data_IF_098688351293
#
_entry.id   IF_098688351293
#
_cell.length_a   1.000
_cell.length_b   1.000
_cell.length_c   1.000
_cell.angle_alpha   90.00
_cell.angle_beta   90.00
_cell.angle_gamma   90.00
#
_symmetry.space_group_name_H-M   'P 1'
#
loop_
_entity.id
_entity.type
_entity.pdbx_description
1 polymer ?
#
# COMPACT_ATOMS: atom_id res chain seq x y z
N UNK A 1 24.37 37.93 15.11
CA UNK A 1 24.06 36.79 15.13
C UNK A 1 22.50 36.00 14.86
N UNK A 2 22.53 35.93 16.40
CA UNK A 2 20.97 35.37 16.88
C UNK A 2 19.64 36.26 16.36
N UNK A 3 19.47 36.78 15.54
CA UNK A 3 18.26 37.49 14.77
C UNK A 3 18.89 36.75 13.41
N UNK A 4 19.24 35.97 12.98
CA UNK A 4 19.54 34.98 11.63
C UNK A 4 19.40 33.79 12.34
N UNK A 5 19.63 33.69 13.01
CA UNK A 5 19.27 32.16 13.56
C UNK A 5 18.07 31.73 13.96
N UNK A 6 17.20 32.87 14.72
CA UNK A 6 16.07 32.60 15.21
C UNK A 6 14.86 32.92 14.13
N UNK A 7 15.56 33.31 12.80
CA UNK A 7 14.77 33.44 11.78
C UNK A 7 14.39 32.14 11.45
N UNK A 8 15.95 31.55 10.96
CA UNK A 8 15.81 30.07 10.04
C UNK A 8 15.39 29.21 10.93
N UNK A 9 15.40 29.14 12.58
CA UNK A 9 14.01 28.56 13.21
C UNK A 9 13.03 28.49 13.01
N UNK A 10 12.27 30.08 12.82
CA UNK A 10 11.12 30.00 12.50
C UNK A 10 10.54 29.90 11.34
N UNK A 11 11.38 29.77 9.98
CA UNK A 11 11.37 29.50 8.77
C UNK A 11 10.95 27.91 9.00
N UNK A 12 11.77 27.43 10.03
CA UNK A 12 11.71 25.74 9.96
C UNK A 12 10.36 24.96 10.54
N UNK A 13 10.08 25.77 11.94
CA UNK A 13 8.88 26.13 12.45
C UNK A 13 7.55 25.90 11.47
N UNK A 14 7.91 26.78 10.85
CA UNK A 14 6.27 26.88 9.67
C UNK A 14 6.69 26.16 8.68
N UNK A 15 7.59 25.44 8.29
CA UNK A 15 7.14 24.57 7.59
C UNK A 15 7.11 22.91 7.93
N UNK A 16 7.34 23.06 9.08
CA UNK A 16 6.88 21.60 9.95
C UNK A 16 5.69 21.94 10.71
N UNK A 17 5.13 22.69 10.79
CA UNK A 17 3.70 22.94 10.96
C UNK A 17 3.05 22.59 9.85
N UNK A 18 2.86 23.29 8.58
CA UNK A 18 2.18 23.06 7.53
C UNK A 18 2.73 21.60 7.03
N UNK A 19 3.46 21.19 6.74
CA UNK A 19 4.03 19.42 6.19
C UNK A 19 2.90 19.13 7.44
N UNK A 20 3.41 19.07 9.19
CA UNK A 20 2.12 18.33 9.91
C UNK A 20 0.84 18.52 9.59
N UNK A 21 0.30 19.43 9.36
CA UNK A 21 -1.06 19.97 8.91
C UNK A 21 -1.32 19.29 8.13
N UNK A 22 -0.77 19.17 6.86
CA UNK A 22 -0.94 17.66 5.86
C UNK A 22 -1.12 16.64 5.94
N UNK A 23 -0.36 16.03 7.17
CA UNK A 23 -0.32 14.70 7.29
C UNK A 23 -1.40 14.29 8.33
N UNK A 24 -1.55 15.13 8.76
CA UNK A 24 -3.22 15.02 10.06
C UNK A 24 -3.98 15.39 8.72
N UNK A 25 -4.48 15.92 7.92
CA UNK A 25 -6.02 16.18 6.66
C UNK A 25 -5.56 14.75 6.26
N UNK A 26 -4.33 14.34 5.87
CA UNK A 26 -4.23 12.67 5.17
C UNK A 26 -4.77 11.62 6.17
N UNK A 27 -4.11 11.76 7.09
CA UNK A 27 -4.17 10.55 8.09
C UNK A 27 -6.20 10.84 8.40
N UNK A 28 -6.84 11.93 8.53
CA UNK A 28 -8.23 11.86 8.65
C UNK A 28 -8.58 11.49 7.56
N UNK A 29 -8.26 11.47 6.21
CA UNK A 29 -9.06 11.06 5.31
C UNK A 29 -9.27 9.50 4.95
N UNK A 30 -7.48 8.89 5.42
CA UNK A 30 -7.40 7.69 6.00
C UNK A 30 -8.49 6.83 6.60
N UNK A 31 -8.27 7.63 7.80
CA UNK A 31 -9.12 7.03 8.58
C UNK A 31 -10.80 6.80 8.49
N UNK A 32 -11.45 8.14 7.84
CA UNK A 32 -12.56 7.88 7.24
C UNK A 32 -12.94 6.86 6.68
N UNK A 33 -12.33 6.97 5.70
CA UNK A 33 -11.98 5.21 4.26
C UNK A 33 -11.78 4.06 5.00
N UNK A 34 -10.83 3.99 6.27
CA UNK A 34 -11.12 2.97 6.89
C UNK A 34 -12.36 2.81 7.53
N UNK A 35 -12.74 3.35 8.33
CA UNK A 35 -14.01 3.11 8.83
C UNK A 35 -15.37 3.01 8.03
N UNK A 36 -15.14 3.84 6.74
CA UNK A 36 -16.26 3.16 5.67
C UNK A 36 -16.02 1.42 5.22
N UNK A 37 -14.62 1.56 4.89
CA UNK A 37 -14.20 -0.07 4.54
C UNK A 37 -15.21 -0.75 5.57
N UNK A 38 -14.99 -1.09 6.98
CA UNK A 38 -15.01 -1.62 7.93
C UNK A 38 -16.74 -1.41 8.00
N UNK A 39 -17.91 -0.29 7.91
CA UNK A 39 -19.03 0.03 7.56
C UNK A 39 -19.78 -1.00 6.75
N UNK A 40 -19.05 -0.69 5.50
CA UNK A 40 -19.37 -1.86 4.67
C UNK A 40 -18.83 -3.52 4.89
N UNK A 41 -18.10 -3.67 6.29
CA UNK A 41 -17.67 -4.85 5.76
C UNK A 41 -16.85 -5.69 5.27
N UNK A 42 -15.91 -4.80 4.24
CA UNK A 42 -15.02 -5.25 3.76
C UNK A 42 -13.69 -5.52 4.27
N UNK A 43 -13.44 -4.74 5.61
CA UNK A 43 -12.59 -5.35 6.45
C UNK A 43 -13.29 -5.21 8.21
N UNK A 44 -12.53 -5.82 9.28
CA UNK A 44 -12.79 -5.71 10.29
C UNK A 44 -11.49 -5.33 11.17
N UNK A 45 -11.96 -4.55 12.27
CA UNK A 45 -10.60 -3.38 12.79
C UNK A 45 -10.99 -4.64 14.16
N UNK A 46 -10.11 -5.15 14.56
CA UNK A 46 -10.37 -6.00 15.81
C UNK A 46 -8.99 -5.59 16.72
N UNK A 47 -8.63 -4.73 17.84
CA UNK A 47 -8.02 -3.91 18.97
C UNK A 47 -7.88 -5.22 19.79
N UNK A 48 -6.22 -5.74 19.63
CA UNK A 48 -6.09 -6.14 21.13
C UNK A 48 -5.93 -5.77 22.14
N UNK A 49 -5.61 -6.32 23.46
CA UNK A 49 -5.48 -5.92 24.94
C UNK A 49 -4.06 -5.66 24.92
N UNK A 50 -2.94 -5.85 24.41
CA UNK A 50 -1.77 -4.87 24.13
C UNK A 50 -1.44 -3.31 23.45
N UNK A 51 -2.40 -2.63 22.54
CA UNK A 51 -2.88 -2.21 22.07
C UNK A 51 -2.46 -2.42 20.44
N UNK A 52 -2.09 -3.72 20.29
CA UNK A 52 -1.89 -4.01 17.88
C UNK A 52 -3.44 -4.07 18.12
N UNK A 53 -3.43 -3.51 16.53
CA UNK A 53 -4.62 -3.84 15.65
C UNK A 53 -4.97 -5.30 15.07
N UNK A 54 -5.74 -6.26 14.58
CA UNK A 54 -5.29 -7.20 13.99
C UNK A 54 -6.80 -6.07 12.94
N UNK A 55 -6.61 -6.56 11.37
CA UNK A 55 -7.42 -6.41 10.01
C UNK A 55 -7.25 -7.23 9.58
N UNK A 56 -8.77 -8.22 8.99
CA UNK A 56 -9.66 -9.14 8.87
C UNK A 56 -10.37 -8.83 7.51
N UNK A 57 -9.86 -9.35 6.46
CA UNK A 57 -11.05 -9.00 5.19
C UNK A 57 -11.82 -10.00 4.92
N UNK A 58 -12.95 -9.29 5.05
CA UNK A 58 -14.81 -10.34 4.77
C UNK A 58 -14.41 -10.94 3.34
N UNK A 59 -15.15 -11.49 2.87
CA UNK A 59 -15.25 -11.63 1.37
C UNK A 59 -16.35 -11.12 1.61
N UNK A 60 -16.31 -10.35 -0.02
CA UNK A 60 -17.85 -9.52 -0.30
C UNK A 60 -19.08 -10.24 0.00
N UNK A 61 -19.91 -9.60 0.81
CA UNK A 61 -21.25 -10.13 0.85
C UNK A 61 -22.11 -10.06 -0.70
N UNK A 62 -21.69 -11.00 -1.61
CA UNK A 62 -22.86 -11.04 -2.71
C UNK A 62 -24.13 -11.66 -1.88
N UNK A 63 -25.15 -10.96 -1.92
CA UNK A 63 -26.77 -11.44 -1.75
C UNK A 63 -26.77 -12.13 -2.89
N UNK A 64 -26.65 -13.78 -2.25
CA UNK A 64 -26.81 -14.78 -2.51
C UNK A 64 -26.17 -16.46 -2.78
N UNK A 65 -26.68 -17.40 -1.81
CA UNK A 65 -27.06 -18.83 -1.79
C UNK A 65 -25.35 -19.27 -1.30
N UNK A 66 -24.62 -20.17 -0.64
CA UNK A 66 -25.73 -21.20 0.26
C UNK A 66 -24.51 -21.72 1.40
N UNK A 67 -24.98 -22.32 2.21
CA UNK A 67 -23.96 -22.54 3.41
C UNK A 67 -22.79 -23.67 3.24
N UNK A 68 -21.83 -23.66 4.29
CA UNK A 68 -20.96 -24.57 5.11
C UNK A 68 -21.33 -25.70 4.55
N UNK A 69 -19.61 -26.09 4.03
CA UNK A 69 -19.09 -27.42 3.93
C UNK A 69 -17.32 -27.50 4.49
N UNK A 70 -17.50 -28.17 5.83
CA UNK A 70 -15.88 -27.82 6.22
C UNK A 70 -15.33 -29.75 5.30
N UNK A 71 -14.49 -29.54 4.41
CA UNK A 71 -13.86 -30.48 3.97
C UNK A 71 -12.40 -30.11 3.00
N UNK A 72 -11.59 -30.42 3.60
CA UNK A 72 -10.22 -30.84 3.03
C UNK A 72 -10.16 -30.93 1.66
N UNK A 73 -8.93 -30.23 1.20
CA UNK A 73 -8.20 -30.81 -0.09
C UNK A 73 -8.38 -29.59 -1.35
N UNK A 74 -7.80 -28.61 -1.50
CA UNK A 74 -6.95 -27.99 -2.66
C UNK A 74 -7.45 -27.42 -3.95
N UNK A 75 -6.68 -26.75 -3.77
CA UNK A 75 -6.80 -25.19 -5.44
C UNK A 75 -7.94 -24.57 -4.92
N UNK A 76 -7.87 -23.11 -4.62
CA UNK A 76 -7.17 -22.50 -5.68
C UNK A 76 -6.34 -21.04 -4.91
N UNK A 77 -5.20 -21.07 -4.51
CA UNK A 77 -4.57 -20.56 -4.55
C UNK A 77 -3.96 -19.78 -5.74
N UNK A 78 -4.52 -18.96 -6.16
CA UNK A 78 -3.70 -17.69 -7.24
C UNK A 78 -3.49 -16.68 -6.60
N UNK A 79 -2.11 -16.28 -6.28
CA UNK A 79 -0.89 -16.88 -6.69
C UNK A 79 0.41 -16.39 -5.47
N UNK A 80 1.74 -16.55 -5.10
CA UNK A 80 2.46 -17.74 -5.60
C UNK A 80 3.00 -18.41 -4.74
N UNK A 81 2.80 -20.19 -5.33
CA UNK A 81 3.99 -21.00 -5.24
C UNK A 81 5.05 -20.33 -4.33
N UNK A 82 5.26 -21.06 -3.57
CA UNK A 82 6.55 -22.33 -2.78
C UNK A 82 6.70 -22.98 -3.28
N UNK A 83 7.31 -22.99 -4.40
CA UNK A 83 8.33 -24.73 -4.18
C UNK A 83 9.28 -24.05 -6.00
N UNK A 84 10.39 -23.78 -5.42
CA UNK A 84 11.62 -24.08 -6.85
C UNK A 84 11.96 -25.52 -6.79
N UNK A 85 11.50 -26.36 -7.32
CA UNK A 85 11.68 -27.82 -7.70
C UNK A 85 11.91 -27.45 -9.03
N UNK A 86 13.04 -27.85 -9.60
CA UNK A 86 13.76 -28.38 -10.84
C UNK A 86 12.94 -29.37 -11.63
N UNK A 87 12.15 -28.67 -12.56
CA UNK A 87 12.21 -29.11 -14.29
C UNK A 87 11.75 -28.40 -15.10
N UNK A 88 12.79 -29.06 -16.29
CA UNK A 88 12.90 -28.67 -17.61
C UNK A 88 11.31 -28.59 -18.38
N UNK A 89 11.13 -27.36 -18.86
CA UNK A 89 10.36 -27.80 -20.52
C UNK A 89 9.36 -26.73 -21.37
N UNK A 90 9.83 -26.00 -22.12
CA UNK A 90 8.96 -25.62 -23.36
C UNK A 90 8.11 -24.31 -22.77
N UNK A 91 8.66 -23.40 -23.62
CA UNK A 91 7.91 -22.25 -24.18
C UNK A 91 6.39 -21.78 -23.92
N UNK A 92 6.19 -20.77 -23.84
CA UNK A 92 5.15 -19.66 -24.47
C UNK A 92 4.99 -18.42 -23.87
N UNK A 93 5.16 -17.40 -24.37
CA UNK A 93 5.71 -16.07 -23.84
C UNK A 93 4.45 -15.52 -23.36
N UNK A 94 4.91 -14.27 -22.32
CA UNK A 94 4.22 -12.63 -22.47
C UNK A 94 5.35 -11.83 -22.38
N UNK A 95 5.15 -11.22 -23.31
CA UNK A 95 6.35 -9.89 -22.73
C UNK A 95 5.91 -9.10 -21.43
N UNK A 96 6.79 -8.58 -20.89
CA UNK A 96 7.27 -7.76 -19.92
C UNK A 96 7.66 -6.31 -20.83
N UNK A 97 5.89 -5.67 -20.77
CA UNK A 97 6.74 -4.11 -21.53
C UNK A 97 7.61 -3.58 -20.37
N UNK A 98 9.00 -3.35 -20.49
CA UNK A 98 9.64 -2.72 -20.30
C UNK A 98 9.19 -1.17 -19.84
N UNK A 99 9.24 -1.03 -18.87
CA UNK A 99 9.16 0.72 -17.92
C UNK A 99 10.27 1.81 -19.05
N UNK A 100 9.21 3.22 -19.64
CA UNK A 100 10.02 3.96 -20.55
C UNK A 100 11.01 4.33 -19.64
N UNK A 101 12.37 4.22 -20.66
CA UNK A 101 14.09 4.81 -19.89
C UNK A 101 13.73 6.32 -19.94
N UNK A 102 14.43 7.09 -18.76
CA UNK A 102 13.96 8.63 -18.74
C UNK A 102 15.30 8.90 -20.23
N UNK A 103 14.91 10.99 -20.89
CA UNK A 103 15.25 11.02 -21.45
C UNK A 103 16.99 10.74 -21.13
N UNK A 104 17.99 11.12 -22.38
CA UNK A 104 19.29 11.05 -22.54
C UNK A 104 19.47 12.71 -22.30
N UNK A 105 20.39 13.18 -21.66
CA UNK A 105 20.80 14.49 -21.14
C UNK A 105 21.57 14.76 -22.68
N UNK A 106 21.73 15.90 -23.19
CA UNK A 106 22.07 16.31 -24.60
C UNK A 106 23.57 16.62 -24.34
N UNK A 107 24.71 16.36 -25.47
CA UNK A 107 25.71 16.78 -25.55
C UNK A 107 26.30 18.03 -25.69
N UNK A 108 26.90 17.82 -24.56
CA UNK A 108 27.50 19.25 -24.49
C UNK A 108 28.22 19.61 -25.66
N UNK A 109 28.59 20.97 -26.48
CA UNK A 109 29.49 21.73 -27.37
C UNK A 109 30.54 21.62 -27.10
N UNK A 110 31.65 20.59 -27.80
CA UNK A 110 33.05 20.76 -27.60
C UNK A 110 33.40 22.55 -28.01
N UNK A 111 34.23 23.48 -27.50
CA UNK A 111 34.74 24.31 -27.85
C UNK A 111 35.55 24.05 -29.00
#
# INVERSE_FOLDING_TARGET
EVYKDASSQVHTLRRMVKEKDEAIQKQSNLEKKIHELEKQGTIKIQKKADGDIAILTSPPQGNGHLPETQGVVGVSGEGMVSHIGVANGAAHGMTISDPPQPPLPPPMPAT
#
